data_IF_627775155502
#
_entry.id   IF_627775155502
#
_cell.length_a   1.000
_cell.length_b   1.000
_cell.length_c   1.000
_cell.angle_alpha   90.00
_cell.angle_beta   90.00
_cell.angle_gamma   90.00
#
_symmetry.space_group_name_H-M   'P 1'
#
loop_
_entity.id
_entity.type
_entity.pdbx_description
1 polymer ?
#
# COMPACT_ATOMS: atom_id res chain seq x y z
N UNK A 1 16.19 16.41 7.03
CA UNK A 1 15.76 17.95 8.17
C UNK A 1 14.27 17.57 8.40
N UNK A 2 14.13 16.53 9.68
CA UNK A 2 12.80 16.97 10.40
C UNK A 2 12.69 17.92 10.61
N UNK A 3 11.36 18.39 10.00
CA UNK A 3 10.24 19.56 10.44
C UNK A 3 9.74 19.38 11.73
N UNK A 4 10.22 20.04 12.85
CA UNK A 4 9.97 20.32 14.25
C UNK A 4 8.79 20.96 13.98
N UNK A 5 7.72 20.69 13.40
CA UNK A 5 6.53 20.96 13.63
C UNK A 5 5.84 20.94 14.76
N UNK A 6 5.85 21.56 15.85
CA UNK A 6 4.94 21.69 17.20
C UNK A 6 4.05 21.46 17.03
N UNK A 7 2.85 21.94 16.52
CA UNK A 7 1.84 22.31 15.90
C UNK A 7 1.61 20.32 15.50
N UNK A 8 2.20 19.87 13.94
CA UNK A 8 1.64 18.89 14.04
C UNK A 8 1.99 17.92 14.99
N UNK A 9 3.02 17.62 15.62
CA UNK A 9 2.88 16.60 17.08
C UNK A 9 1.84 16.81 18.26
N UNK A 10 1.63 18.19 18.21
CA UNK A 10 0.38 18.40 19.27
C UNK A 10 -0.51 17.76 18.28
N UNK A 11 -1.09 18.11 17.58
CA UNK A 11 -2.54 17.30 16.47
C UNK A 11 -2.58 15.99 16.73
N UNK A 12 -1.14 14.84 16.63
CA UNK A 12 -1.03 13.66 16.43
C UNK A 12 -1.22 13.09 18.08
N UNK A 13 -0.66 13.96 18.78
CA UNK A 13 -0.66 13.45 20.07
C UNK A 13 -2.29 13.92 20.74
N UNK A 14 -2.95 14.62 20.60
CA UNK A 14 -4.97 14.93 20.66
C UNK A 14 -5.67 13.94 19.65
N UNK A 15 -5.33 13.79 18.82
CA UNK A 15 -5.79 12.28 17.96
C UNK A 15 -5.69 11.14 18.88
N UNK A 16 -4.42 11.06 18.92
CA UNK A 16 -4.18 9.67 19.60
C UNK A 16 -4.76 9.39 21.38
N UNK A 17 -4.37 10.65 21.95
CA UNK A 17 -5.91 11.04 23.07
C UNK A 17 -6.99 10.51 22.71
N UNK A 18 -7.79 10.97 21.88
CA UNK A 18 -9.32 10.86 21.27
C UNK A 18 -9.77 9.47 20.92
N UNK A 19 -8.44 8.55 19.81
CA UNK A 19 -8.79 7.77 20.19
C UNK A 19 -9.21 5.88 20.80
N UNK A 20 -8.93 6.62 22.20
CA UNK A 20 -9.64 6.01 23.13
C UNK A 20 -10.95 5.81 23.29
N UNK A 21 -11.54 7.00 22.51
CA UNK A 21 -12.95 7.26 22.72
C UNK A 21 -13.48 7.29 21.12
N UNK A 22 -12.54 7.45 19.85
CA UNK A 22 -13.26 7.81 18.52
C UNK A 22 -12.62 6.67 17.77
N UNK A 23 -13.17 6.11 17.17
CA UNK A 23 -12.95 5.12 16.14
C UNK A 23 -12.00 6.12 14.98
N UNK A 24 -10.85 5.38 14.83
CA UNK A 24 -9.77 5.39 14.12
C UNK A 24 -8.79 4.26 13.65
N UNK A 25 -8.31 5.09 12.35
CA UNK A 25 -7.14 4.52 11.84
C UNK A 25 -5.88 4.95 12.59
N UNK A 26 -5.26 3.90 13.18
CA UNK A 26 -3.70 3.63 14.00
C UNK A 26 -2.74 3.32 13.07
N UNK A 27 -1.53 3.67 13.13
CA UNK A 27 -0.51 2.83 12.56
C UNK A 27 0.72 2.39 13.61
N UNK A 28 0.84 1.18 13.42
CA UNK A 28 2.09 1.01 14.76
C UNK A 28 4.02 0.94 13.39
N UNK A 29 4.34 1.85 13.81
CA UNK A 29 5.90 1.63 13.29
C UNK A 29 6.96 1.19 14.25
N UNK A 30 7.52 0.47 13.44
CA UNK A 30 9.30 0.22 14.29
C UNK A 30 9.83 0.76 14.29
N UNK A 31 10.46 1.39 15.27
CA UNK A 31 11.68 2.42 15.58
C UNK A 31 13.10 1.62 15.66
N UNK A 32 13.95 2.44 16.01
CA UNK A 32 15.16 1.83 16.68
C UNK A 32 15.74 3.36 16.99
N UNK A 33 16.51 3.17 18.60
CA UNK A 33 17.39 3.70 19.40
C UNK A 33 15.87 5.36 19.78
N UNK A 34 16.72 5.86 20.91
CA UNK A 34 16.06 7.28 21.35
C UNK A 34 15.61 8.46 20.29
N UNK A 35 15.97 8.80 18.74
CA UNK A 35 15.52 9.56 18.09
C UNK A 35 14.04 8.53 17.32
N UNK A 36 13.83 7.56 17.47
CA UNK A 36 12.70 6.71 16.77
C UNK A 36 13.08 6.61 15.21
N UNK A 37 14.40 6.39 15.22
CA UNK A 37 14.46 6.29 13.75
C UNK A 37 13.95 4.79 13.08
N UNK A 38 13.96 5.00 11.32
CA UNK A 38 13.87 4.01 10.61
C UNK A 38 15.19 2.45 10.79
N UNK A 39 14.89 1.38 10.23
CA UNK A 39 16.15 1.22 10.17
C UNK A 39 17.13 1.15 9.69
N UNK A 40 17.97 1.07 9.60
CA UNK A 40 19.30 0.96 8.57
C UNK A 40 19.66 0.03 7.70
N UNK A 41 20.34 -0.05 6.49
CA UNK A 41 20.36 -0.63 4.82
C UNK A 41 20.74 -1.98 5.88
N UNK A 42 21.49 -2.12 6.46
CA UNK A 42 22.26 -3.50 7.03
C UNK A 42 21.11 -4.46 8.20
N UNK A 43 20.32 -3.37 8.72
CA UNK A 43 19.47 -3.79 9.88
C UNK A 43 18.24 -4.76 9.01
N UNK A 44 17.34 -4.11 8.23
CA UNK A 44 16.72 -4.39 7.06
C UNK A 44 17.16 -5.81 6.12
N UNK A 45 18.19 -5.67 5.74
CA UNK A 45 18.75 -6.76 5.24
C UNK A 45 19.21 -7.98 5.99
N UNK A 46 19.41 -8.18 7.47
CA UNK A 46 19.69 -9.08 8.38
C UNK A 46 18.25 -9.42 8.69
N UNK A 47 17.26 -8.38 8.70
CA UNK A 47 15.87 -8.51 9.11
C UNK A 47 14.53 -9.59 7.79
N UNK A 48 15.54 -9.49 6.59
CA UNK A 48 15.41 -9.95 5.88
C UNK A 48 15.37 -11.49 5.96
N UNK A 49 16.82 -11.47 6.03
CA UNK A 49 17.77 -12.88 6.08
C UNK A 49 17.23 -13.76 7.35
N UNK A 50 17.17 -13.13 8.26
CA UNK A 50 16.24 -14.10 9.75
C UNK A 50 14.85 -14.52 9.14
N UNK A 51 14.06 -13.65 7.93
CA UNK A 51 13.14 -13.75 7.74
C UNK A 51 13.20 -15.20 6.99
N UNK A 52 13.58 -15.52 5.87
CA UNK A 52 13.83 -16.41 4.92
C UNK A 52 14.30 -18.09 6.00
N UNK A 53 15.52 -17.69 6.78
CA UNK A 53 15.73 -18.56 7.17
C UNK A 53 14.60 -19.02 8.28
N UNK A 54 14.14 -18.95 9.26
CA UNK A 54 12.95 -18.55 9.68
C UNK A 54 12.25 -19.62 9.18
N UNK A 55 11.62 -18.94 8.06
CA UNK A 55 10.74 -19.51 7.40
C UNK A 55 11.18 -21.01 6.52
N UNK A 56 12.12 -20.87 6.34
CA UNK A 56 12.41 -22.21 5.38
C UNK A 56 12.87 -23.38 6.78
N UNK A 57 12.89 -23.03 7.65
CA UNK A 57 13.46 -24.20 9.13
C UNK A 57 14.75 -24.35 8.38
N UNK A 58 15.65 -23.41 7.95
CA UNK A 58 16.89 -24.34 7.94
C UNK A 58 17.38 -24.96 9.39
N UNK A 59 17.89 -26.55 9.33
CA UNK A 59 18.64 -26.63 10.02
C UNK A 59 19.70 -26.23 11.27
N UNK A 60 20.50 -25.97 10.36
CA UNK A 60 21.65 -25.21 10.95
C UNK A 60 21.49 -24.14 11.71
N UNK A 61 20.26 -23.49 11.26
CA UNK A 61 19.66 -22.21 12.17
C UNK A 61 18.99 -21.99 13.13
N UNK A 62 18.98 -23.34 14.44
CA UNK A 62 17.80 -23.35 15.02
C UNK A 62 18.30 -22.76 16.00
N UNK A 63 19.28 -22.28 17.02
CA UNK A 63 19.36 -21.45 17.90
C UNK A 63 18.69 -20.41 17.73
N UNK A 64 18.92 -19.83 16.55
CA UNK A 64 19.01 -18.16 16.03
C UNK A 64 17.27 -18.46 16.03
N UNK A 65 16.43 -19.52 15.56
CA UNK A 65 15.09 -19.46 15.56
C UNK A 65 14.57 -19.37 17.09
N UNK A 66 15.70 -20.52 17.87
CA UNK A 66 15.28 -20.39 19.31
C UNK A 66 15.08 -19.42 20.15
N UNK A 67 16.29 -18.31 20.17
CA UNK A 67 16.15 -16.88 20.41
C UNK A 67 14.99 -16.28 20.25
N UNK A 68 14.80 -15.82 18.80
CA UNK A 68 13.60 -15.26 18.27
C UNK A 68 12.50 -15.78 18.95
N UNK A 69 11.92 -16.94 18.73
CA UNK A 69 10.83 -17.66 19.50
C UNK A 69 11.03 -17.49 20.98
N UNK A 70 11.92 -17.89 22.03
CA UNK A 70 12.34 -17.06 23.56
C UNK A 70 11.88 -15.50 23.38
N UNK A 71 12.47 -14.95 22.83
CA UNK A 71 12.04 -13.52 22.80
C UNK A 71 10.73 -12.82 22.78
N UNK A 72 9.91 -13.78 21.98
CA UNK A 72 8.33 -14.15 21.93
C UNK A 72 7.00 -14.35 23.18
N UNK A 73 7.66 -15.51 23.57
CA UNK A 73 7.39 -16.79 24.08
C UNK A 73 7.73 -17.11 26.00
N UNK A 74 8.80 -15.91 25.98
CA UNK A 74 9.61 -16.11 27.16
C UNK A 74 9.82 -17.59 27.71
N UNK A 75 10.05 -17.76 28.73
CA UNK A 75 10.39 -19.50 29.37
C UNK A 75 9.45 -20.60 28.79
N UNK A 76 7.94 -20.48 28.14
CA UNK A 76 6.74 -21.18 27.40
C UNK A 76 7.50 -21.84 26.03
N UNK A 77 8.68 -21.09 26.06
CA UNK A 77 9.15 -22.20 24.45
C UNK A 77 10.35 -22.44 25.38
N UNK A 78 10.27 -23.77 24.84
CA UNK A 78 11.48 -24.81 24.82
C UNK A 78 12.58 -24.81 23.70
N UNK A 79 13.83 -25.07 23.97
CA UNK A 79 14.63 -24.62 22.67
C UNK A 79 14.70 -25.79 21.75
N UNK A 80 14.45 -27.20 22.44
CA UNK A 80 14.00 -28.20 21.92
C UNK A 80 13.03 -28.42 20.39
N UNK A 81 11.77 -27.34 20.81
CA UNK A 81 10.80 -27.16 19.15
C UNK A 81 11.55 -26.69 18.37
N UNK A 82 12.58 -25.44 18.43
CA UNK A 82 13.06 -24.94 17.46
C UNK A 82 14.30 -25.72 16.59
N UNK A 83 14.87 -26.74 17.67
CA UNK A 83 15.68 -27.82 16.82
C UNK A 83 14.53 -29.26 16.43
N UNK A 84 13.39 -29.40 16.49
CA UNK A 84 12.75 -29.86 16.01
C UNK A 84 12.07 -29.69 14.59
N UNK A 85 12.20 -28.44 14.49
CA UNK A 85 11.61 -27.05 13.50
C UNK A 85 10.45 -26.80 13.31
N UNK A 86 9.64 -27.02 14.73
CA UNK A 86 8.66 -25.64 15.10
C UNK A 86 9.50 -24.90 15.19
N UNK A 87 8.41 -23.64 14.77
CA UNK A 87 8.42 -21.93 14.96
C UNK A 87 7.17 -21.32 15.32
N UNK A 88 7.34 -20.49 16.08
CA UNK A 88 6.31 -20.32 17.02
C UNK A 88 5.42 -19.14 16.66
N UNK A 89 5.71 -18.97 15.13
CA UNK A 89 5.02 -17.52 14.22
C UNK A 89 4.33 -18.36 13.06
N UNK A 90 5.00 -19.45 12.66
CA UNK A 90 4.63 -19.81 11.37
C UNK A 90 3.87 -21.25 11.65
N UNK A 91 4.00 -21.52 12.84
CA UNK A 91 3.65 -23.08 12.95
C UNK A 91 2.28 -23.15 13.32
N UNK A 92 1.17 -24.01 12.91
CA UNK A 92 0.04 -23.39 13.74
C UNK A 92 -0.33 -25.02 15.25
N UNK A 93 -1.58 -24.74 15.55
CA UNK A 93 -1.86 -25.35 16.53
C UNK A 93 -1.78 -27.04 16.08
N UNK A 94 -2.13 -27.74 15.53
CA UNK A 94 -1.38 -28.96 15.00
C UNK A 94 0.12 -29.36 14.56
N UNK A 95 0.77 -28.42 15.28
CA UNK A 95 2.17 -28.23 15.05
C UNK A 95 3.23 -28.45 13.31
N UNK A 96 2.14 -28.67 12.76
CA UNK A 96 2.39 -27.73 11.16
C UNK A 96 2.50 -26.54 10.66
N UNK A 97 3.57 -26.52 10.00
CA UNK A 97 4.11 -25.24 9.66
C UNK A 97 2.63 -24.71 8.48
N UNK A 98 2.11 -23.43 8.73
CA UNK A 98 1.42 -23.15 7.74
C UNK A 98 2.01 -22.46 6.61
N UNK A 99 1.49 -23.32 5.73
CA UNK A 99 1.56 -22.42 4.04
C UNK A 99 1.72 -21.43 3.54
N UNK A 100 0.62 -20.79 4.20
CA UNK A 100 0.17 -19.31 4.30
C UNK A 100 1.07 -18.22 5.13
N UNK A 101 1.69 -19.05 6.27
CA UNK A 101 2.00 -17.87 6.95
C UNK A 101 3.41 -17.98 6.57
N UNK A 102 4.19 -18.91 6.04
CA UNK A 102 5.34 -19.51 5.39
C UNK A 102 5.55 -18.60 4.04
N UNK A 103 4.78 -18.52 3.05
CA UNK A 103 4.67 -17.76 2.44
C UNK A 103 4.62 -16.07 2.30
N UNK A 104 3.73 -15.63 2.97
CA UNK A 104 3.85 -14.14 3.73
C UNK A 104 4.81 -13.58 4.38
N UNK A 105 6.00 -14.80 4.95
CA UNK A 105 7.08 -14.23 5.53
C UNK A 105 8.13 -14.20 4.48
N UNK A 106 8.23 -14.94 3.68
CA UNK A 106 8.88 -15.19 2.63
C UNK A 106 8.84 -13.77 1.03
N UNK A 107 7.80 -13.64 1.15
CA UNK A 107 7.51 -12.85 0.40
C UNK A 107 7.48 -11.35 1.25
N UNK A 108 7.77 -11.04 2.19
CA UNK A 108 7.82 -9.91 3.38
C UNK A 108 9.54 -9.86 2.79
N UNK A 109 10.36 -11.18 3.66
CA UNK A 109 11.81 -10.98 3.36
C UNK A 109 12.27 -10.29 2.18
N UNK A 110 11.34 -11.02 0.63
CA UNK A 110 11.58 -10.77 -0.41
C UNK A 110 11.93 -8.88 -0.74
N UNK A 111 10.31 -8.16 -0.15
CA UNK A 111 10.26 -6.97 -0.25
C UNK A 111 11.17 -6.10 0.78
N UNK A 112 10.79 -6.16 1.83
CA UNK A 112 11.99 -5.63 2.70
C UNK A 112 13.67 -6.01 2.32
N UNK A 113 14.02 -6.81 1.98
CA UNK A 113 15.68 -6.98 0.99
C UNK A 113 15.53 -6.11 -0.06
N UNK A 114 14.19 -5.71 -0.90
CA UNK A 114 14.34 -4.66 -2.14
C UNK A 114 14.06 -3.13 -1.58
N UNK A 115 13.48 -2.83 -0.44
CA UNK A 115 13.98 -1.76 0.45
C UNK A 115 15.40 -1.48 0.51
N UNK A 116 15.75 -2.29 1.07
CA UNK A 116 17.35 -1.72 1.56
C UNK A 116 18.15 -1.65 0.42
N UNK A 117 18.14 -2.56 -0.81
CA UNK A 117 18.62 -2.21 -2.57
C UNK A 117 18.18 -0.65 -2.84
N UNK A 118 16.95 -0.84 -2.80
CA UNK A 118 16.35 0.74 -3.08
C UNK A 118 17.15 1.99 -2.60
N UNK A 119 17.23 2.59 -0.97
CA UNK A 119 17.20 2.85 -0.10
C UNK A 119 19.44 3.19 -0.44
N UNK A 120 19.98 2.17 -0.68
CA UNK A 120 21.29 2.10 -1.15
C UNK A 120 21.51 2.88 -2.54
N UNK A 121 20.95 2.14 -3.56
CA UNK A 121 20.93 3.04 -4.74
C UNK A 121 20.91 4.26 -4.78
N UNK A 122 19.89 4.55 -3.81
CA UNK A 122 19.78 6.68 -3.58
C UNK A 122 20.68 6.92 -2.97
N UNK A 123 21.49 6.47 -2.35
CA UNK A 123 22.49 7.06 -1.76
C UNK A 123 21.47 7.66 -0.17
N UNK A 124 20.61 6.32 0.39
CA UNK A 124 20.23 6.56 1.56
C UNK A 124 20.88 6.15 2.94
N UNK A 125 21.19 6.50 3.88
CA UNK A 125 21.38 5.50 5.37
C UNK A 125 20.69 4.71 5.59
N UNK A 126 19.59 4.85 5.53
CA UNK A 126 18.16 4.15 6.14
C UNK A 126 17.22 3.70 5.39
N UNK A 127 16.59 2.60 5.54
CA UNK A 127 15.14 2.04 4.73
C UNK A 127 13.91 3.01 5.06
N UNK A 128 12.91 3.38 4.66
CA UNK A 128 11.75 3.81 4.80
C UNK A 128 10.87 3.29 5.87
N UNK A 129 10.02 3.56 6.53
CA UNK A 129 9.71 3.07 7.68
C UNK A 129 8.51 2.10 7.78
N UNK A 130 8.62 1.54 8.04
CA UNK A 130 7.68 -0.08 8.08
C UNK A 130 6.59 0.25 8.85
N UNK A 131 5.50 0.25 8.45
CA UNK A 131 3.92 0.11 8.95
C UNK A 131 3.14 -1.11 9.25
N UNK A 132 2.52 -0.86 9.63
CA UNK A 132 1.21 -1.84 10.12
C UNK A 132 0.12 -0.54 10.24
N UNK A 133 -1.23 -0.65 9.09
CA UNK A 133 -2.02 0.43 9.40
C UNK A 133 -3.35 -0.82 10.19
N UNK A 134 -4.07 -0.30 10.83
CA UNK A 134 -5.15 -0.76 11.33
C UNK A 134 -5.77 0.18 11.87
N UNK A 135 -7.40 -0.74 11.96
CA UNK A 135 -8.25 0.36 12.24
C UNK A 135 -9.24 -0.08 13.52
N UNK A 136 -9.70 0.52 14.55
CA UNK A 136 -10.45 0.27 15.96
C UNK A 136 -11.11 1.45 16.32
N UNK A 137 -12.10 0.76 16.94
CA UNK A 137 -12.98 1.48 17.40
C UNK A 137 -12.63 2.04 18.93
N UNK A 138 -11.68 1.79 19.67
CA UNK A 138 -10.43 2.21 20.67
C UNK A 138 -9.39 1.69 20.46
N UNK A 139 -8.30 2.37 19.74
CA UNK A 139 -7.48 2.32 19.72
C UNK A 139 -6.21 1.77 20.60
N UNK A 140 -6.71 2.28 21.87
CA UNK A 140 -5.79 2.15 23.26
C UNK A 140 -5.83 0.42 23.55
N UNK A 141 -7.06 0.23 23.43
CA UNK A 141 -7.61 -1.08 24.15
C UNK A 141 -7.03 -1.66 22.45
N UNK A 142 -6.99 -1.56 21.53
CA UNK A 142 -6.35 -2.55 20.55
C UNK A 142 -4.66 -2.58 20.34
N UNK A 143 -4.05 -0.97 20.98
CA UNK A 143 -2.67 -1.35 21.12
C UNK A 143 -2.63 -2.44 22.46
N UNK A 144 -2.83 -2.53 23.24
CA UNK A 144 -3.41 -3.31 24.43
C UNK A 144 -3.28 -4.63 24.06
N UNK A 145 -4.30 -4.70 23.13
CA UNK A 145 -4.34 -6.31 22.86
C UNK A 145 -3.23 -6.86 22.08
N UNK A 146 -2.32 -5.87 21.13
CA UNK A 146 -1.55 -6.44 20.31
C UNK A 146 -0.26 -6.43 21.19
N UNK A 147 -0.24 -5.84 21.92
CA UNK A 147 0.85 -6.02 23.27
C UNK A 147 1.09 -7.28 23.97
N UNK A 148 -0.28 -7.52 24.20
CA UNK A 148 -0.18 -8.66 25.44
C UNK A 148 -0.20 -10.44 24.92
N UNK A 149 0.63 -10.45 23.91
CA UNK A 149 0.94 -12.07 23.34
C UNK A 149 -0.25 -12.33 22.97
N UNK A 150 -1.64 -11.71 23.04
CA UNK A 150 -2.65 -12.85 22.58
C UNK A 150 -2.75 -12.94 20.92
N UNK A 151 -2.15 -14.39 20.80
CA UNK A 151 -2.29 -15.38 19.49
C UNK A 151 -2.60 -14.68 18.10
N UNK A 152 -3.35 -13.97 18.14
CA UNK A 152 -4.21 -13.45 16.54
C UNK A 152 -3.90 -11.97 15.50
N UNK A 153 -2.55 -11.48 15.96
CA UNK A 153 -3.06 -10.46 15.49
C UNK A 153 -1.17 -9.95 15.25
N UNK A 154 -0.96 -9.83 13.93
CA UNK A 154 0.43 -9.03 13.58
C UNK A 154 1.34 -10.11 13.83
N UNK A 155 1.62 -11.04 13.13
CA UNK A 155 2.54 -11.78 12.86
C UNK A 155 3.79 -11.68 12.96
N UNK A 156 3.90 -10.44 11.60
CA UNK A 156 5.11 -9.74 10.77
C UNK A 156 5.88 -8.78 12.08
N UNK A 157 5.53 -7.70 12.50
CA UNK A 157 5.49 -6.31 13.73
C UNK A 157 6.19 -7.60 14.87
N UNK A 158 5.78 -8.71 15.30
CA UNK A 158 6.09 -9.35 16.07
C UNK A 158 7.54 -10.48 15.59
N UNK A 159 7.12 -10.99 14.59
CA UNK A 159 8.83 -11.65 13.98
C UNK A 159 9.98 -10.33 14.44
N UNK A 160 9.48 -9.18 13.53
CA UNK A 160 10.62 -7.78 13.64
C UNK A 160 10.85 -8.02 14.80
N UNK A 161 10.19 -7.34 15.90
CA UNK A 161 10.28 -6.63 16.90
C UNK A 161 11.29 -8.00 17.54
N UNK A 162 11.05 -9.29 17.69
CA UNK A 162 11.63 -10.13 18.32
C UNK A 162 13.04 -10.41 17.84
N UNK A 163 12.75 -10.90 16.15
CA UNK A 163 14.65 -10.54 15.62
C UNK A 163 15.19 -9.48 16.61
N UNK A 164 14.88 -8.25 16.32
CA UNK A 164 15.43 -6.95 17.08
C UNK A 164 15.81 -7.49 18.45
N UNK A 165 15.11 -7.54 19.41
CA UNK A 165 14.96 -8.47 20.80
C UNK A 165 16.14 -9.16 20.91
N UNK A 166 16.54 -10.01 20.06
CA UNK A 166 17.17 -11.55 20.22
C UNK A 166 18.44 -11.27 19.68
N UNK A 167 18.45 -10.56 18.85
CA UNK A 167 20.45 -9.76 18.42
C UNK A 167 20.56 -8.89 18.76
N UNK A 168 22.09 -9.53 19.34
CA UNK A 168 23.46 -8.55 19.98
C UNK A 168 23.91 -7.45 19.15
N UNK A 169 23.36 -7.09 17.73
CA UNK A 169 23.49 -6.35 16.95
C UNK A 169 22.63 -5.21 17.19
N UNK A 170 21.52 -4.96 17.89
CA UNK A 170 20.78 -4.03 18.14
C UNK A 170 21.01 -3.55 19.92
N UNK A 171 22.27 -3.69 20.51
CA UNK A 171 22.34 -3.75 22.21
C UNK A 171 22.72 -2.56 22.51
N UNK A 172 23.31 -1.17 21.64
CA UNK A 172 22.90 0.18 21.99
C UNK A 172 21.80 0.46 21.72
N UNK A 173 20.78 0.31 21.47
CA UNK A 173 19.72 1.29 20.95
C UNK A 173 18.26 0.32 21.06
N UNK A 174 16.93 0.49 22.01
CA UNK A 174 15.71 0.03 22.18
C UNK A 174 15.16 0.30 20.90
N UNK A 175 14.30 -1.01 20.76
CA UNK A 175 13.88 -0.94 19.73
C UNK A 175 12.23 -0.93 20.25
N UNK A 176 11.42 -0.09 19.65
CA UNK A 176 9.98 0.28 19.88
C UNK A 176 8.99 0.05 18.88
N UNK A 177 8.12 -0.78 19.50
CA UNK A 177 6.81 -0.28 18.29
C UNK A 177 6.21 0.59 18.86
N UNK A 178 6.11 1.71 18.00
CA UNK A 178 4.95 2.97 18.51
C UNK A 178 3.65 2.92 17.93
N UNK A 179 2.66 2.77 18.29
CA UNK A 179 1.18 3.07 17.99
C UNK A 179 0.83 4.54 18.03
N UNK A 180 0.25 5.11 16.68
CA UNK A 180 -0.01 6.54 17.30
C UNK A 180 -1.46 6.21 16.31
N UNK A 181 -2.76 6.79 16.80
CA UNK A 181 -3.82 7.47 15.62
C UNK A 181 -3.47 8.34 14.77
N UNK A 182 -3.69 8.14 13.43
CA UNK A 182 -3.67 8.92 12.40
C UNK A 182 -4.89 9.83 11.73
N UNK A 183 -5.89 9.32 11.89
CA UNK A 183 -7.07 9.46 10.95
C UNK A 183 -8.05 8.95 12.16
N UNK A 184 -8.93 10.23 12.57
CA UNK A 184 -10.33 9.96 13.18
C UNK A 184 -11.60 9.95 12.17
N UNK A 185 -12.39 8.79 12.55
CA UNK A 185 -13.33 8.86 11.74
C UNK A 185 -15.04 9.12 12.10
N UNK A 186 -15.55 9.72 10.76
CA UNK A 186 -16.76 10.56 10.70
C UNK A 186 -17.86 9.04 10.93
N UNK A 187 -17.50 7.72 10.45
CA UNK A 187 -18.77 7.30 10.31
C UNK A 187 -18.19 5.95 9.30
N UNK A 188 -18.85 4.74 9.46
CA UNK A 188 -18.79 3.60 9.50
C UNK A 188 -17.92 2.85 8.09
N UNK A 189 -18.49 3.71 6.65
CA UNK A 189 -18.01 3.37 5.31
C UNK A 189 -16.79 3.90 5.58
N UNK A 190 -16.21 5.12 5.54
CA UNK A 190 -15.15 5.56 6.00
C UNK A 190 -14.09 4.49 6.70
N UNK A 191 -14.22 3.84 7.61
CA UNK A 191 -13.29 3.20 8.26
C UNK A 191 -12.52 2.25 7.13
N UNK A 192 -13.73 1.43 6.50
CA UNK A 192 -13.49 0.45 5.73
C UNK A 192 -12.27 1.24 4.28
N UNK A 193 -12.99 2.36 4.39
CA UNK A 193 -12.04 3.36 2.74
C UNK A 193 -11.01 3.44 3.18
N UNK A 194 -11.12 4.31 4.64
CA UNK A 194 -9.16 4.48 4.77
C UNK A 194 -8.61 4.10 5.19
N UNK A 195 -9.02 3.20 5.75
CA UNK A 195 -8.03 1.82 6.20
C UNK A 195 -7.02 1.27 5.06
N UNK A 196 -8.00 0.98 4.32
CA UNK A 196 -7.38 0.43 2.72
C UNK A 196 -6.53 1.85 1.79
N UNK A 197 -6.80 2.67 2.22
CA UNK A 197 -6.28 3.76 1.47
C UNK A 197 -4.95 4.11 1.79
N UNK A 198 -4.79 4.33 3.33
CA UNK A 198 -4.18 4.37 4.01
C UNK A 198 -2.57 3.55 3.81
N UNK A 199 -3.34 2.02 4.15
CA UNK A 199 -2.18 0.98 3.82
C UNK A 199 -1.69 1.12 2.57
N UNK A 200 -2.08 1.62 1.80
CA UNK A 200 -1.95 1.67 -0.11
C UNK A 200 -0.66 2.64 0.23
N UNK A 201 -1.32 3.83 0.94
CA UNK A 201 -0.30 5.41 0.59
C UNK A 201 1.24 4.99 1.40
N UNK A 202 0.97 4.02 2.25
CA UNK A 202 2.31 4.01 3.68
C UNK A 202 3.23 2.92 3.54
N UNK A 203 2.86 2.12 2.19
CA UNK A 203 2.65 0.97 1.26
C UNK A 203 3.24 -0.41 2.83
N UNK A 204 2.21 -0.08 3.42
CA UNK A 204 1.87 -1.01 4.56
C UNK A 204 1.62 -2.59 4.65
N UNK A 205 1.34 -2.84 2.85
CA UNK A 205 1.47 -4.05 2.95
C UNK A 205 2.39 -4.94 2.94
N UNK A 206 2.51 -6.10 3.37
CA UNK A 206 4.08 -7.23 3.73
C UNK A 206 4.60 -7.24 2.06
N UNK A 207 4.14 -7.39 1.01
CA UNK A 207 4.80 -7.29 -0.40
C UNK A 207 5.46 -6.41 -0.54
N UNK A 208 4.93 -5.24 -0.50
CA UNK A 208 5.53 -4.03 -0.41
C UNK A 208 6.81 -3.74 0.96
N UNK A 209 6.71 -5.07 2.14
CA UNK A 209 7.68 -4.81 3.13
C UNK A 209 7.27 -4.09 4.40
N UNK A 210 6.02 -3.50 4.34
CA UNK A 210 4.93 -3.36 5.53
C UNK A 210 4.57 -4.51 6.48
N UNK A 211 3.82 -4.47 7.29
CA UNK A 211 3.51 -5.59 8.33
C UNK A 211 1.71 -5.98 7.90
N UNK A 212 1.31 -5.46 7.25
CA UNK A 212 -0.18 -5.70 7.06
C UNK A 212 -0.25 -7.09 6.10
N UNK A 213 -0.54 -8.35 6.63
CA UNK A 213 -0.55 -9.42 6.29
C UNK A 213 -1.82 -9.67 5.09
N UNK A 214 -3.12 -9.03 5.64
CA UNK A 214 -4.91 -9.53 5.25
C UNK A 214 -4.95 -7.82 4.35
N UNK A 215 -6.04 -8.42 3.58
CA UNK A 215 -6.62 -6.91 3.02
C UNK A 215 -7.24 -6.27 4.02
N UNK A 216 -6.94 -4.06 4.36
CA UNK A 216 -7.37 -3.79 4.79
C UNK A 216 -8.93 -3.70 4.42
N UNK A 217 -9.71 -3.45 5.22
CA UNK A 217 -11.18 -3.59 5.27
C UNK A 217 -11.81 -4.64 5.62
N UNK A 218 -11.49 -5.55 5.40
CA UNK A 218 -11.95 -7.18 5.20
C UNK A 218 -12.68 -7.50 7.12
N UNK A 219 -11.65 -6.96 7.88
CA UNK A 219 -12.42 -6.72 9.50
C UNK A 219 -12.84 -5.53 10.10
N UNK A 220 -13.62 -4.33 9.50
CA UNK A 220 -14.42 -3.86 10.00
C UNK A 220 -15.66 -4.21 10.45
N UNK A 221 -15.67 -5.58 10.74
CA UNK A 221 -17.14 -6.00 11.64
C UNK A 221 -17.03 -5.63 12.75
N UNK A 222 -16.42 -5.29 13.57
CA UNK A 222 -16.34 -3.73 14.41
C UNK A 222 -16.61 -2.43 14.35
N UNK A 223 -16.83 -2.12 13.39
CA UNK A 223 -17.13 -0.91 13.25
C UNK A 223 -18.66 -1.15 12.59
N UNK A 224 -18.53 -2.15 11.98
CA UNK A 224 -20.39 -2.31 11.67
C UNK A 224 -21.00 -2.73 12.89
N UNK A 225 -20.65 -2.26 14.01
CA UNK A 225 -21.03 -2.12 15.54
C UNK A 225 -22.04 -3.20 15.58
N UNK A 226 -22.12 -4.67 15.20
CA UNK A 226 -22.71 -6.06 15.33
C UNK A 226 -23.86 -6.08 15.99
N UNK A 227 -23.53 -5.67 17.87
CA UNK A 227 -23.76 -5.73 18.76
C UNK A 227 -24.47 -4.59 19.40
N UNK A 228 -24.58 -3.42 18.54
CA UNK A 228 -25.29 -2.25 18.69
C UNK A 228 -26.64 -1.59 18.16
N UNK A 229 -27.56 -0.93 18.92
CA UNK A 229 -28.76 -1.21 18.41
C UNK A 229 -28.73 0.20 17.22
N UNK A 230 -29.25 -0.09 16.50
CA UNK A 230 -29.38 1.66 15.30
C UNK A 230 -29.10 2.90 16.39
N UNK A 231 -30.17 3.19 17.02
CA UNK A 231 -29.83 4.15 18.19
C UNK A 231 -28.51 4.48 18.31
N UNK A 232 -27.93 3.45 19.53
CA UNK A 232 -26.71 3.63 19.73
C UNK A 232 -25.32 3.85 18.66
N UNK A 233 -25.70 3.40 17.48
CA UNK A 233 -24.83 3.85 16.45
C UNK A 233 -24.83 5.20 15.60
N UNK A 234 -26.35 5.81 15.59
CA UNK A 234 -26.74 6.81 15.38
C UNK A 234 -25.83 7.93 16.35
N UNK A 235 -26.47 7.66 17.75
CA UNK A 235 -25.38 8.51 18.52
C UNK A 235 -24.09 8.19 18.53
N UNK A 236 -23.32 7.12 18.34
CA UNK A 236 -22.13 7.49 18.63
C UNK A 236 -21.51 8.25 17.23
N UNK A 237 -21.87 7.70 15.65
CA UNK A 237 -21.66 8.08 14.75
C UNK A 237 -21.94 10.01 14.95
N UNK A 238 -22.97 10.68 14.96
CA UNK A 238 -23.71 12.00 15.74
C UNK A 238 -22.42 12.46 16.23
N UNK A 239 -21.94 11.77 17.14
CA UNK A 239 -20.97 12.28 18.44
C UNK A 239 -19.58 12.67 17.37
N UNK A 240 -19.05 11.75 17.28
CA UNK A 240 -18.03 11.62 16.46
C UNK A 240 -18.22 13.02 14.95
N UNK A 241 -19.03 13.13 14.31
CA UNK A 241 -18.78 13.76 13.47
C UNK A 241 -19.36 15.26 14.15
N UNK A 242 -20.06 15.87 15.13
CA UNK A 242 -19.86 16.72 15.92
C UNK A 242 -18.47 17.62 16.55
N UNK A 243 -18.28 16.18 17.10
CA UNK A 243 -16.97 16.47 17.73
C UNK A 243 -15.44 16.58 16.28
N UNK A 244 -15.52 16.12 15.43
CA UNK A 244 -14.81 16.36 13.99
C UNK A 244 -14.87 17.84 13.83
N UNK A 245 -16.59 18.44 13.45
CA UNK A 245 -16.63 19.63 13.00
C UNK A 245 -16.48 20.84 14.14
N UNK A 246 -16.48 20.58 15.77
CA UNK A 246 -16.38 21.35 16.27
C UNK A 246 -14.19 21.19 16.73
N UNK A 247 -14.09 20.25 16.62
CA UNK A 247 -12.55 20.59 17.28
C UNK A 247 -11.39 20.13 15.89
N UNK A 248 -12.12 20.34 14.43
CA UNK A 248 -11.01 20.89 13.70
C UNK A 248 -11.77 21.56 12.14
N UNK A 249 -11.23 21.40 11.13
CA UNK A 249 -11.62 22.17 10.29
C UNK A 249 -11.90 21.28 9.28
N UNK A 250 -12.42 19.85 9.55
CA UNK A 250 -12.82 18.94 8.92
C UNK A 250 -14.18 19.54 7.84
N UNK A 251 -14.76 20.19 7.89
CA UNK A 251 -16.10 20.71 7.08
C UNK A 251 -15.73 21.41 5.69
N UNK A 252 -14.85 22.22 6.33
CA UNK A 252 -14.04 22.85 5.27
C UNK A 252 -12.91 22.33 4.53
N UNK A 253 -11.92 21.82 5.14
CA UNK A 253 -11.35 21.13 4.71
C UNK A 253 -11.86 19.75 3.74
N UNK A 254 -12.92 19.54 3.93
CA UNK A 254 -14.04 18.76 2.98
C UNK A 254 -13.94 19.38 1.80
N UNK A 255 -14.70 20.63 2.12
CA UNK A 255 -15.73 21.68 0.72
C UNK A 255 -14.16 21.95 0.04
N UNK A 256 -13.45 22.38 0.48
CA UNK A 256 -12.24 22.70 -0.47
C UNK A 256 -11.47 21.43 -1.47
N UNK A 257 -11.16 20.52 -0.37
CA UNK A 257 -11.18 19.11 -1.18
C UNK A 257 -11.82 18.64 -2.35
N UNK A 258 -13.64 19.05 -2.25
CA UNK A 258 -14.61 18.99 -3.15
C UNK A 258 -13.62 19.71 -4.72
N UNK A 259 -13.77 20.82 -3.90
CA UNK A 259 -13.80 22.20 -4.66
C UNK A 259 -12.38 21.63 -6.07
N UNK A 260 -11.49 21.26 -5.04
CA UNK A 260 -10.15 20.76 -5.83
C UNK A 260 -10.28 19.54 -6.77
N UNK A 261 -11.23 18.70 -6.61
CA UNK A 261 -11.54 17.77 -7.21
C UNK A 261 -12.18 18.02 -8.47
N UNK A 262 -13.48 18.65 -8.51
CA UNK A 262 -13.60 19.15 -9.42
C UNK A 262 -13.64 20.47 -10.77
N UNK A 263 -12.44 20.73 -10.13
CA UNK A 263 -10.90 21.68 -11.02
C UNK A 263 -10.34 20.45 -11.80
N UNK A 264 -9.52 19.14 -11.02
CA UNK A 264 -9.07 18.37 -11.74
C UNK A 264 -9.86 17.80 -12.65
N UNK A 265 -10.58 16.91 -12.52
CA UNK A 265 -11.70 16.39 -13.34
C UNK A 265 -12.03 17.24 -14.26
N UNK A 266 -12.42 18.41 -14.42
CA UNK A 266 -12.41 19.63 -15.45
C UNK A 266 -11.22 19.56 -16.25
N UNK A 267 -10.20 19.83 -15.82
CA UNK A 267 -8.76 19.50 -16.20
C UNK A 267 -8.75 18.17 -17.03
N UNK A 268 -8.52 17.10 -16.50
CA UNK A 268 -8.49 15.97 -17.12
C UNK A 268 -9.37 15.98 -18.47
N UNK A 269 -10.72 16.57 -18.20
CA UNK A 269 -11.75 15.62 -19.48
C UNK A 269 -11.35 17.00 -19.90
N UNK A 270 -11.05 18.18 -19.92
CA UNK A 270 -10.52 19.52 -20.96
C UNK A 270 -9.48 18.78 -21.92
N UNK A 271 -8.09 17.95 -20.77
CA UNK A 271 -7.10 17.12 -21.60
C UNK A 271 -7.48 16.31 -22.75
N UNK A 272 -8.20 15.70 -22.33
CA UNK A 272 -8.72 14.42 -23.01
C UNK A 272 -9.46 15.08 -23.99
N UNK A 273 -10.57 15.94 -24.05
CA UNK A 273 -11.04 16.56 -25.37
C UNK A 273 -10.03 17.01 -26.17
N UNK A 274 -9.10 17.66 -26.19
CA UNK A 274 -8.00 18.48 -26.38
C UNK A 274 -7.23 17.52 -27.08
N UNK A 275 -7.09 16.20 -26.71
CA UNK A 275 -6.56 14.58 -27.27
C UNK A 275 -7.07 14.36 -28.36
N UNK A 276 -8.52 13.95 -28.09
CA UNK A 276 -9.08 13.75 -28.88
C UNK A 276 -9.50 14.35 -30.82
N UNK A 277 -9.44 15.66 -30.28
CA UNK A 277 -9.71 16.92 -31.23
C UNK A 277 -8.23 16.36 -32.30
N UNK A 278 -7.13 16.74 -31.72
CA UNK A 278 -5.69 16.81 -32.08
C UNK A 278 -5.39 15.32 -32.97
N UNK A 279 -5.88 14.65 -31.93
CA UNK A 279 -6.11 13.36 -32.77
C UNK A 279 -6.89 13.36 -34.32
N UNK A 280 -8.33 13.59 -34.36
CA UNK A 280 -9.35 14.07 -35.27
C UNK A 280 -8.39 15.09 -36.07
N UNK A 281 -7.80 15.95 -35.93
CA UNK A 281 -6.78 16.76 -36.59
C UNK A 281 -5.99 15.92 -37.60
N UNK A 282 -5.33 15.31 -36.96
CA UNK A 282 -4.03 14.61 -37.77
C UNK A 282 -4.80 13.63 -38.76
N UNK A 283 -5.82 13.05 -38.16
CA UNK A 283 -6.51 12.12 -39.22
C UNK A 283 -6.98 12.97 -40.20
N UNK A 284 -7.43 14.33 -40.28
CA UNK A 284 -8.07 14.62 -41.21
C UNK A 284 -7.02 14.97 -42.11
N UNK A 285 -5.56 15.49 -41.89
CA UNK A 285 -4.56 16.04 -42.44
C UNK A 285 -3.78 14.66 -43.26
N UNK A 286 -4.13 13.53 -42.55
CA UNK A 286 -3.24 12.34 -43.44
C UNK A 286 -3.85 11.84 -44.66
N UNK A 287 -5.57 11.98 -43.90
CA UNK A 287 -6.82 11.97 -45.13
C UNK A 287 -6.48 12.61 -46.56
N UNK A 288 -6.35 13.99 -45.95
CA UNK A 288 -6.10 15.08 -46.87
C UNK A 288 -4.62 15.18 -47.93
N UNK A 289 -3.59 14.33 -47.00
CA UNK A 289 -2.40 13.87 -47.87
C UNK A 289 -2.38 12.91 -48.93
N UNK A 290 -2.90 11.83 -48.37
CA UNK A 290 -3.11 10.90 -49.39
C UNK A 290 -4.52 10.98 -50.42
N UNK A 291 -5.15 11.93 -50.19
CA UNK A 291 -6.36 12.33 -51.30
C UNK A 291 -5.44 13.67 -52.49
N UNK A 292 -4.75 14.34 -51.70
CA UNK A 292 -3.77 14.44 -52.61
C UNK A 292 -2.66 13.89 -53.79
N UNK A 293 -2.20 12.89 -52.77
CA UNK A 293 -0.82 11.88 -53.94
C UNK A 293 -1.85 11.24 -54.40
N UNK A 294 -3.13 10.38 -54.54
CA UNK A 294 -4.13 10.04 -55.17
C UNK A 294 -4.20 10.96 -56.45
N UNK A 295 -4.64 11.96 -56.01
CA UNK A 295 -4.76 12.90 -57.22
C UNK A 295 -3.63 13.54 -58.30
N UNK A 296 -2.27 13.58 -57.36
CA UNK A 296 -1.37 13.78 -58.54
C UNK A 296 -1.18 12.26 -59.35
N UNK A 297 -0.75 11.23 -58.73
CA UNK A 297 -0.38 9.85 -59.55
C UNK A 297 -1.47 10.07 -60.84
N UNK A 298 -2.55 10.62 -60.36
CA UNK A 298 -3.78 10.65 -61.60
C UNK A 298 -3.46 11.12 -62.71
N UNK A 299 -3.25 12.30 -62.46
CA UNK A 299 -2.89 13.68 -63.26
C UNK A 299 -1.50 13.23 -63.99
N UNK A 300 -0.64 12.40 -63.45
CA UNK A 300 0.46 12.50 -64.61
C UNK A 300 0.49 10.91 -65.59
N UNK A 301 -0.84 10.34 -64.88
CA UNK A 301 -1.05 8.93 -66.20
C UNK A 301 -2.35 8.82 -66.57
N UNK A 302 -2.21 8.69 -68.42
CA UNK A 302 -3.66 8.15 -68.71
C UNK A 302 -4.16 6.86 -68.10
N UNK A 303 -5.54 6.93 -68.53
CA UNK A 303 -6.13 5.78 -68.12
C UNK A 303 -6.01 4.67 -68.56
N UNK A 304 -5.41 4.42 -69.26
CA UNK A 304 -5.36 3.17 -70.02
C UNK A 304 -3.59 2.65 -69.87
N UNK A 305 -2.58 3.57 -69.41
CA UNK A 305 -1.41 3.58 -68.74
C UNK A 305 -1.52 2.76 -67.59
N UNK A 306 -2.67 3.42 -66.77
CA UNK A 306 -3.07 2.82 -65.05
C UNK A 306 -3.03 1.70 -64.77
N UNK A 307 -4.10 1.30 -65.60
CA UNK A 307 -5.04 0.05 -65.29
C UNK A 307 -4.30 -1.39 -65.81
N UNK A 308 -2.66 -0.78 -66.15
CA UNK A 308 -1.94 -1.95 -67.03
C UNK A 308 -0.53 -2.12 -66.39
N UNK A 309 -0.04 -1.02 -65.38
CA UNK A 309 0.75 -0.85 -64.47
C UNK A 309 0.99 -1.58 -63.85
N UNK A 310 2.11 -2.75 -63.35
CA UNK A 310 2.13 -3.30 -62.22
C UNK A 310 2.40 -2.83 -60.95
N UNK A 311 2.39 -1.57 -61.12
CA UNK A 311 2.57 -0.44 -59.89
C UNK A 311 1.31 -0.87 -58.80
N UNK A 312 0.09 -1.03 -59.63
CA UNK A 312 -1.19 -0.96 -58.54
C UNK A 312 -1.18 -1.91 -57.53
N UNK A 313 -0.32 -3.32 -57.29
CA UNK A 313 -0.01 -3.88 -56.32
C UNK A 313 0.73 -3.51 -55.11
N UNK A 314 1.19 -2.71 -55.10
CA UNK A 314 2.25 -1.49 -54.39
C UNK A 314 1.50 -0.30 -53.60
N UNK A 315 0.79 0.07 -54.23
CA UNK A 315 -0.56 1.24 -53.86
C UNK A 315 -1.96 0.27 -53.18
N UNK A 316 -2.17 -0.87 -53.45
CA UNK A 316 -3.14 -1.36 -53.35
C UNK A 316 -3.46 -0.96 -51.69
N UNK A 317 -2.23 -1.47 -50.83
CA UNK A 317 -2.56 -1.27 -49.36
C UNK A 317 -3.16 0.25 -49.19
N UNK A 318 -2.71 1.64 -49.75
CA UNK A 318 -2.78 3.01 -49.81
C UNK A 318 -4.30 3.32 -50.36
N UNK A 319 -4.68 2.22 -51.43
CA UNK A 319 -6.07 2.39 -51.65
C UNK A 319 -7.13 1.67 -50.32
N UNK A 320 -6.58 0.65 -50.06
CA UNK A 320 -7.10 -0.13 -48.92
C UNK A 320 -7.61 0.73 -47.64
N UNK A 321 -6.86 1.40 -47.74
CA UNK A 321 -6.10 2.49 -46.10
C UNK A 321 -7.52 3.50 -46.54
N UNK A 322 -7.75 4.48 -47.64
CA UNK A 322 -8.27 5.04 -48.05
C UNK A 322 -9.86 4.87 -48.33
N UNK A 323 -10.22 3.79 -48.66
CA UNK A 323 -11.44 2.89 -48.56
C UNK A 323 -11.94 2.56 -47.04
N UNK A 324 -11.04 1.85 -45.96
CA UNK A 324 -11.54 1.68 -44.63
C UNK A 324 -11.78 3.15 -44.07
N UNK A 325 -11.22 4.66 -44.28
CA UNK A 325 -11.08 5.74 -44.43
C UNK A 325 -12.22 6.49 -44.40
N UNK A 326 -12.54 6.02 -45.71
CA UNK A 326 -14.10 6.40 -46.46
C UNK A 326 -15.28 6.45 -45.93
N UNK A 327 -15.03 5.12 -44.49
CA UNK A 327 -15.93 4.41 -43.98
C UNK A 327 -17.02 4.03 -44.92
N UNK A 328 -18.40 3.31 -44.59
CA UNK A 328 -19.64 2.84 -45.93
C UNK A 328 -20.29 4.19 -46.14
N UNK A 329 -20.04 4.62 -47.21
CA UNK A 329 -20.92 5.74 -47.93
C UNK A 329 -22.08 5.58 -47.25
N UNK A 330 -23.26 6.49 -46.86
CA UNK A 330 -23.91 6.14 -46.47
C UNK A 330 -25.05 6.18 -48.06
N UNK A 331 -25.49 5.43 -48.46
CA UNK A 331 -26.16 4.83 -49.51
C UNK A 331 -27.57 5.31 -49.44
#
# INVERSE_FOLDING_TARGET
MAVNDHGLRSAMEGYHTRSAEHASIYVRHLTVGPEFDNLTIDQARNLAVMARQYANIEPDKWQQASRIDKALYGSAWQSAHSQQGYRALITNSDNKVSSLKQRVMLTWADAVEKLARQAEDAGQARVRSLYYVGYAMDAHVREKQHMKNDHHSNLLIRFAHAVLMASDWFTERPVTVKTSAICLLSDEEGAAIAEALLARAMCAYHFHGGFNIQPCGASVASAYGRNWSPEQKEEYWSGARKWLDTMTFYEQYRDDEHKRREVLQRQDWEAEKKALVDEHTKHQERKAALRAERDAIRGDMDWETLRNHPFLSEYADMFAELDELAGPAAK
#
